data_IF_299233213757
#
_entry.id   IF_299233213757
#
_cell.length_a   1.000
_cell.length_b   1.000
_cell.length_c   1.000
_cell.angle_alpha   90.00
_cell.angle_beta   90.00
_cell.angle_gamma   90.00
#
_symmetry.space_group_name_H-M   'P 1'
#
loop_
_entity.id
_entity.type
_entity.pdbx_description
1 polymer ?
#
# COMPACT_ATOMS: atom_id res chain seq x y z
N UNK A 1 26.87 1.06 12.03
CA UNK A 1 27.36 1.24 10.88
C UNK A 1 29.03 1.74 10.80
N UNK A 2 29.38 3.05 11.06
CA UNK A 2 30.34 3.67 11.11
C UNK A 2 31.28 2.96 11.61
N UNK A 3 31.07 2.25 12.60
CA UNK A 3 32.00 1.58 13.57
C UNK A 3 32.18 0.42 12.82
N UNK A 4 31.59 -0.16 12.19
CA UNK A 4 31.54 -1.34 11.24
C UNK A 4 32.63 -1.05 9.96
N UNK A 5 32.02 -0.16 9.03
CA UNK A 5 32.79 0.69 8.33
C UNK A 5 34.73 0.71 8.23
N UNK A 6 34.97 1.17 9.42
CA UNK A 6 36.31 1.52 9.89
C UNK A 6 37.16 0.10 10.37
N UNK A 7 36.22 -0.87 10.74
CA UNK A 7 36.86 -2.04 11.13
C UNK A 7 37.02 -2.63 9.75
N UNK A 8 36.47 -2.35 8.95
CA UNK A 8 36.11 -3.51 7.45
C UNK A 8 37.79 -2.61 6.61
N UNK A 9 38.36 -1.39 6.77
CA UNK A 9 39.54 -0.87 5.96
C UNK A 9 40.14 0.05 7.49
N UNK A 10 41.35 -1.25 8.12
CA UNK A 10 41.84 -0.65 8.87
C UNK A 10 42.96 0.46 8.76
N UNK A 11 43.67 0.08 7.42
CA UNK A 11 44.56 0.74 6.99
C UNK A 11 43.90 2.05 5.75
N UNK A 12 42.67 2.37 5.81
CA UNK A 12 42.56 3.36 4.95
C UNK A 12 42.00 4.85 6.23
N UNK A 13 41.93 5.63 5.50
CA UNK A 13 41.85 7.34 6.65
C UNK A 13 40.50 7.47 6.72
N UNK A 14 39.73 8.13 7.64
CA UNK A 14 38.41 7.84 7.74
C UNK A 14 37.71 8.42 6.61
N UNK A 15 38.35 9.73 5.92
CA UNK A 15 37.86 10.50 5.38
C UNK A 15 37.69 9.48 3.85
N UNK A 16 38.63 8.30 3.58
CA UNK A 16 38.11 7.68 2.47
C UNK A 16 36.80 6.44 2.93
N UNK A 17 36.53 5.97 4.10
CA UNK A 17 35.86 5.07 4.72
C UNK A 17 34.55 5.74 4.27
N UNK A 18 34.17 6.96 4.90
CA UNK A 18 32.91 7.94 4.71
C UNK A 18 32.70 8.47 2.78
N UNK A 19 33.87 8.84 2.59
CA UNK A 19 33.37 9.01 0.67
C UNK A 19 33.38 7.41 0.18
N UNK A 20 33.55 6.66 0.90
CA UNK A 20 32.90 5.38 0.09
C UNK A 20 32.07 4.74 0.33
N UNK A 21 31.51 5.27 1.81
CA UNK A 21 30.15 4.02 1.85
C UNK A 21 29.01 5.51 2.47
N UNK A 22 29.53 6.79 2.75
CA UNK A 22 28.54 7.77 3.82
C UNK A 22 28.52 8.29 2.35
N UNK A 23 27.69 8.71 1.88
CA UNK A 23 27.06 9.91 0.80
C UNK A 23 25.64 10.96 0.71
N UNK A 24 26.08 12.16 0.15
CA UNK A 24 24.57 12.71 0.27
C UNK A 24 23.52 12.34 -0.95
N UNK A 25 22.11 12.05 -0.20
CA UNK A 25 21.36 11.49 -1.19
C UNK A 25 19.89 12.64 -0.85
N UNK A 26 19.26 13.09 -1.93
CA UNK A 26 18.33 13.58 -1.56
C UNK A 26 17.91 14.54 -0.89
N UNK A 27 19.05 15.57 -0.65
CA UNK A 27 18.74 16.61 0.51
C UNK A 27 19.60 15.70 1.69
N UNK A 28 20.01 14.18 1.86
CA UNK A 28 19.99 13.99 3.25
C UNK A 28 21.60 13.99 3.25
N UNK A 29 22.71 14.03 4.09
CA UNK A 29 23.84 13.28 3.67
C UNK A 29 24.25 12.74 4.72
N UNK A 30 24.82 12.08 4.94
CA UNK A 30 25.54 10.61 6.06
C UNK A 30 24.63 9.38 5.73
N UNK A 31 24.39 9.31 4.37
CA UNK A 31 23.60 8.28 4.25
C UNK A 31 24.28 6.73 3.63
N UNK A 32 24.29 5.79 4.05
CA UNK A 32 25.05 4.73 3.96
C UNK A 32 24.97 3.96 2.60
N UNK A 33 25.74 3.59 1.55
CA UNK A 33 25.14 3.97 0.05
C UNK A 33 26.43 2.70 -0.24
N UNK A 34 26.10 1.14 -1.50
CA UNK A 34 27.09 0.92 -2.03
C UNK A 34 26.60 1.18 -3.29
N UNK A 35 27.59 0.85 -4.19
CA UNK A 35 27.45 0.39 -5.50
C UNK A 35 27.26 -0.72 -5.69
N UNK A 36 26.59 -1.67 -6.39
CA UNK A 36 26.83 -3.01 -6.42
C UNK A 36 25.90 -3.04 -8.32
N UNK A 37 25.93 -4.57 -8.91
CA UNK A 37 25.54 -4.73 -10.10
C UNK A 37 24.02 -4.91 -10.05
N UNK A 38 23.47 -4.35 -10.33
CA UNK A 38 21.78 -5.40 -10.27
C UNK A 38 21.55 -6.61 -11.32
N UNK A 39 20.44 -7.29 -11.34
CA UNK A 39 19.85 -8.50 -12.02
C UNK A 39 20.09 -8.50 -13.56
N UNK A 40 20.13 -7.03 -13.77
CA UNK A 40 20.49 -6.82 -15.52
C UNK A 40 21.66 -6.41 -16.06
N UNK A 41 22.91 -6.33 -15.22
CA UNK A 41 24.18 -6.06 -15.35
C UNK A 41 24.44 -4.49 -15.56
N UNK A 42 23.21 -3.47 -15.00
CA UNK A 42 23.45 -2.59 -14.86
C UNK A 42 23.83 -1.97 -13.49
N UNK A 43 24.90 -1.29 -13.35
CA UNK A 43 24.87 -0.24 -12.40
C UNK A 43 23.82 0.30 -11.37
N UNK A 44 23.89 -0.27 -9.89
CA UNK A 44 22.91 0.21 -9.18
C UNK A 44 22.96 0.66 -7.83
N UNK A 45 23.24 1.85 -7.13
CA UNK A 45 22.92 2.39 -5.88
C UNK A 45 22.56 1.88 -5.13
N UNK A 46 22.70 1.04 -4.42
CA UNK A 46 21.47 0.39 -2.95
C UNK A 46 21.95 2.05 -1.86
N UNK A 47 21.37 1.72 -1.18
CA UNK A 47 20.82 2.88 -0.16
C UNK A 47 20.15 2.26 0.84
N UNK A 48 20.62 1.93 1.99
CA UNK A 48 20.33 2.22 3.53
C UNK A 48 19.16 2.96 3.72
N UNK A 49 17.80 2.42 3.84
CA UNK A 49 16.38 3.26 4.07
C UNK A 49 17.18 3.89 5.58
N UNK A 50 16.64 4.86 6.45
CA UNK A 50 17.29 5.71 7.43
C UNK A 50 16.08 4.96 8.26
N UNK A 51 16.00 4.30 9.07
CA UNK A 51 14.87 3.60 9.88
C UNK A 51 13.84 4.72 10.76
N UNK A 52 14.73 6.00 10.99
CA UNK A 52 13.86 6.94 11.94
C UNK A 52 13.10 8.09 11.16
N UNK A 53 12.92 7.14 9.79
CA UNK A 53 11.82 7.77 9.28
C UNK A 53 10.57 7.57 8.84
N UNK A 54 10.89 5.79 9.75
CA UNK A 54 9.62 4.96 9.48
C UNK A 54 8.77 5.96 10.59
N UNK A 55 7.18 6.48 9.95
CA UNK A 55 6.01 6.72 10.98
C UNK A 55 5.94 5.66 12.34
N UNK A 56 5.88 6.32 13.44
CA UNK A 56 5.01 5.96 14.66
C UNK A 56 3.67 5.52 14.19
N UNK A 57 3.17 4.50 13.30
CA UNK A 57 1.57 4.27 13.64
C UNK A 57 0.50 3.70 14.58
N UNK A 58 0.18 4.17 15.34
CA UNK A 58 -0.91 4.31 16.42
C UNK A 58 -2.21 3.77 16.31
N UNK A 59 -1.79 2.34 16.93
CA UNK A 59 -3.37 1.59 16.72
C UNK A 59 -3.88 1.79 17.52
N UNK A 60 -5.15 2.65 17.68
CA UNK A 60 -6.25 2.80 18.46
C UNK A 60 -6.90 1.60 19.01
N UNK A 61 -7.24 1.83 19.93
CA UNK A 61 -8.21 -0.04 20.66
C UNK A 61 -9.48 0.44 20.17
N UNK A 62 -10.22 -0.56 19.85
CA UNK A 62 -11.68 -0.65 19.90
C UNK A 62 -12.54 -0.30 21.04
N UNK A 63 -13.14 0.96 21.00
CA UNK A 63 -14.08 1.58 22.06
C UNK A 63 -15.05 0.28 23.08
N UNK A 64 -14.58 -0.34 24.19
CA UNK A 64 -15.34 -1.18 25.22
C UNK A 64 -15.73 -2.23 24.41
N UNK A 65 -17.04 -2.62 24.13
CA UNK A 65 -17.48 -3.77 23.80
C UNK A 65 -18.19 -3.36 22.25
N UNK A 66 -17.33 -2.63 21.83
CA UNK A 66 -18.28 -1.78 20.45
C UNK A 66 -17.96 -3.19 19.59
N UNK A 67 -19.22 -3.67 19.39
CA UNK A 67 -19.36 -4.54 17.52
C UNK A 67 -19.47 -4.12 16.66
N UNK A 68 -18.44 -4.30 15.57
CA UNK A 68 -19.12 -3.81 14.43
C UNK A 68 -20.28 -4.21 13.44
N UNK A 69 -21.10 -5.40 14.45
CA UNK A 69 -22.67 -5.27 13.79
C UNK A 69 -23.56 -4.17 14.82
N UNK A 70 -22.82 -3.53 16.00
CA UNK A 70 -24.24 -2.87 16.76
C UNK A 70 -24.54 -1.58 15.47
N UNK A 71 -25.44 -1.37 14.69
CA UNK A 71 -26.28 -0.04 13.89
C UNK A 71 -26.01 1.20 14.83
N UNK A 72 -26.33 1.37 15.93
CA UNK A 72 -26.23 2.86 16.67
C UNK A 72 -24.20 2.87 16.50
N UNK A 73 -23.78 1.67 16.31
CA UNK A 73 -22.19 2.44 16.40
C UNK A 73 -21.68 2.30 14.81
N UNK A 74 -22.06 2.29 13.87
CA UNK A 74 -21.80 2.66 12.03
C UNK A 74 -20.97 3.92 11.85
N UNK A 75 -21.07 5.20 12.38
CA UNK A 75 -20.64 6.51 12.31
C UNK A 75 -19.34 6.18 12.93
N UNK A 76 -19.05 5.28 14.09
CA UNK A 76 -18.19 4.83 14.79
C UNK A 76 -16.61 4.32 14.33
N UNK A 77 -17.56 3.07 13.40
CA UNK A 77 -16.83 2.27 12.41
C UNK A 77 -16.80 2.66 10.81
N UNK A 78 -17.41 3.67 10.77
CA UNK A 78 -16.99 4.13 9.48
C UNK A 78 -16.09 5.06 9.53
N UNK A 79 -15.79 6.21 10.79
CA UNK A 79 -14.79 6.57 10.80
C UNK A 79 -13.65 6.13 11.51
N UNK A 80 -13.73 4.64 11.84
CA UNK A 80 -12.42 3.92 12.13
C UNK A 80 -12.25 3.21 10.89
N UNK A 81 -12.50 2.87 10.08
CA UNK A 81 -12.67 2.22 8.76
C UNK A 81 -11.63 2.98 7.91
N UNK A 82 -12.21 4.56 8.15
CA UNK A 82 -11.46 5.51 7.00
C UNK A 82 -9.70 5.65 7.63
N UNK A 83 -9.67 5.93 8.74
CA UNK A 83 -8.39 5.93 9.58
C UNK A 83 -7.61 4.74 8.97
N UNK A 84 -7.45 3.82 8.81
CA UNK A 84 -7.35 2.65 9.28
C UNK A 84 -6.78 2.26 7.68
N UNK A 85 -8.22 2.67 6.65
CA UNK A 85 -7.46 2.54 5.06
C UNK A 85 -6.58 3.61 4.68
N UNK A 86 -6.28 4.65 5.24
CA UNK A 86 -4.98 5.89 5.01
C UNK A 86 -3.78 5.40 5.15
N UNK A 87 -3.21 4.05 5.92
CA UNK A 87 -1.84 3.27 6.17
C UNK A 87 -2.05 1.99 5.31
N UNK A 88 -3.58 1.44 4.70
CA UNK A 88 -3.47 0.09 3.98
C UNK A 88 -2.42 0.49 2.65
N UNK A 89 -2.95 1.46 1.77
CA UNK A 89 -2.19 1.82 0.37
C UNK A 89 -1.34 2.91 0.58
N UNK A 90 -0.23 2.87 -0.07
CA UNK A 90 0.78 3.87 -0.25
C UNK A 90 0.18 5.55 -0.42
N UNK A 91 -0.13 6.74 0.30
CA UNK A 91 -0.44 8.51 0.28
C UNK A 91 -0.39 8.45 -1.27
N UNK A 92 -0.93 8.73 -2.12
CA UNK A 92 -1.30 9.09 -3.51
C UNK A 92 -1.26 7.98 -4.45
N UNK A 93 -1.22 6.88 -4.13
CA UNK A 93 -0.80 5.77 -4.83
C UNK A 93 -2.65 5.41 -5.45
N UNK A 94 -2.63 4.74 -6.92
CA UNK A 94 -3.97 4.33 -7.61
C UNK A 94 -4.39 3.60 -6.36
N UNK A 95 -4.07 3.03 -5.91
CA UNK A 95 -4.77 2.20 -4.82
C UNK A 95 -5.70 2.78 -3.85
N UNK A 96 -5.00 3.58 -3.31
CA UNK A 96 -5.57 4.76 -2.40
C UNK A 96 -7.05 5.31 -2.88
N UNK A 97 -6.79 6.00 -3.97
CA UNK A 97 -7.66 6.44 -5.10
C UNK A 97 -8.90 5.93 -5.21
N UNK A 98 -8.93 4.43 -5.34
CA UNK A 98 -9.97 3.96 -6.26
C UNK A 98 -10.93 3.68 -4.69
N UNK A 99 -9.78 3.24 -3.32
CA UNK A 99 -10.89 3.37 -2.19
C UNK A 99 -11.47 4.33 -1.77
N UNK A 100 -10.89 5.73 -2.07
CA UNK A 100 -11.78 7.03 -1.23
C UNK A 100 -12.90 7.17 -2.76
N UNK A 101 -12.66 6.69 -3.45
CA UNK A 101 -14.03 6.87 -4.58
C UNK A 101 -15.25 6.33 -4.38
N UNK A 102 -14.50 4.99 -3.59
CA UNK A 102 -15.67 4.02 -3.20
C UNK A 102 -16.08 4.25 -1.54
N UNK A 103 -15.68 5.22 -0.86
CA UNK A 103 -16.19 5.68 0.54
C UNK A 103 -15.40 4.75 1.06
N UNK A 104 -14.37 3.69 1.49
CA UNK A 104 -13.40 2.67 1.96
C UNK A 104 -14.79 1.86 1.87
N UNK A 105 -15.88 1.68 0.94
CA UNK A 105 -16.57 0.22 1.38
C UNK A 105 -16.41 -0.72 0.09
N UNK A 106 -16.92 -1.82 0.33
CA UNK A 106 -17.01 -2.73 -0.91
C UNK A 106 -18.57 -2.47 -1.44
N UNK A 107 -17.99 -2.28 -2.93
CA UNK A 107 -19.60 -1.90 -3.83
C UNK A 107 -20.91 -3.11 -3.82
N UNK A 108 -20.46 -4.25 -3.14
CA UNK A 108 -21.35 -5.29 -3.66
C UNK A 108 -22.01 -6.16 -2.05
N UNK A 109 -21.02 -5.55 -1.38
CA UNK A 109 -21.88 -6.13 -0.13
C UNK A 109 -22.26 -4.89 0.90
N UNK A 110 -21.49 -3.11 0.64
CA UNK A 110 -21.65 -2.47 1.33
C UNK A 110 -20.92 -2.41 2.75
N UNK A 111 -20.15 -3.28 3.10
CA UNK A 111 -19.35 -3.39 4.65
C UNK A 111 -18.32 -2.74 4.00
N UNK A 112 -17.67 -1.85 4.85
CA UNK A 112 -15.97 -1.40 4.93
C UNK A 112 -15.19 -2.46 4.27
N UNK A 113 -14.49 -1.69 3.27
CA UNK A 113 -13.20 -2.88 2.59
C UNK A 113 -12.25 -3.63 3.70
N UNK A 114 -12.23 -3.15 5.17
CA UNK A 114 -11.28 -3.40 6.31
C UNK A 114 -12.11 -4.39 7.17
N UNK A 115 -13.05 -5.06 7.12
CA UNK A 115 -14.02 -5.61 7.75
C UNK A 115 -13.08 -7.00 8.64
N UNK A 116 -11.92 -7.29 7.93
CA UNK A 116 -11.26 -8.36 8.49
C UNK A 116 -10.76 -9.40 6.80
N UNK A 117 -11.87 -9.42 6.19
CA UNK A 117 -11.65 -10.11 4.99
C UNK A 117 -10.44 -9.40 3.83
N UNK A 118 -9.37 -10.44 3.34
CA UNK A 118 -8.57 -9.72 2.34
C UNK A 118 -9.52 -9.41 1.11
N UNK A 119 -8.67 -7.77 0.43
CA UNK A 119 -9.47 -7.44 -0.61
C UNK A 119 -8.47 -7.37 -1.66
N UNK A 120 -9.32 -7.44 -3.04
CA UNK A 120 -8.54 -7.89 -4.58
C UNK A 120 -9.03 -6.55 -5.31
N UNK A 121 -8.04 -6.26 -5.88
CA UNK A 121 -8.73 -5.24 -7.43
C UNK A 121 -9.38 -6.08 -8.34
N UNK A 122 -10.28 -5.39 -8.52
CA UNK A 122 -11.34 -5.91 -9.78
C UNK A 122 -10.77 -4.70 -11.07
N UNK A 123 -11.57 -5.40 -12.11
CA UNK A 123 -11.26 -4.55 -13.49
C UNK A 123 -12.88 -4.52 -13.64
N UNK A 124 -13.61 -3.39 -13.54
CA UNK A 124 -15.23 -3.21 -13.87
C UNK A 124 -15.57 -3.88 -15.80
N UNK A 125 -14.93 -3.06 -16.53
CA UNK A 125 -14.31 -4.44 -17.66
C UNK A 125 -13.45 -5.26 -17.45
N UNK A 126 -13.55 -6.11 -18.21
CA UNK A 126 -12.27 -7.10 -18.12
C UNK A 126 -11.05 -6.73 -19.15
N UNK A 127 -9.94 -7.10 -19.25
CA UNK A 127 -8.93 -6.53 -19.63
C UNK A 127 -8.99 -6.94 -21.41
N UNK A 128 -9.81 -8.72 -20.92
CA UNK A 128 -9.92 -9.09 -22.75
C UNK A 128 -10.92 -8.55 -23.24
N UNK A 129 -11.52 -7.77 -22.73
CA UNK A 129 -13.08 -6.73 -23.24
C UNK A 129 -12.43 -5.38 -23.65
N UNK A 130 -11.43 -5.22 -23.66
CA UNK A 130 -10.33 -3.79 -23.87
C UNK A 130 -10.48 -3.00 -22.37
N UNK A 131 -10.70 -3.34 -21.03
CA UNK A 131 -10.52 -2.65 -20.45
C UNK A 131 -9.41 -2.12 -19.67
N UNK A 132 -9.61 -1.14 -19.60
CA UNK A 132 -7.85 -0.53 -19.27
C UNK A 132 -7.57 -0.46 -17.72
N UNK A 133 -6.36 -0.31 -17.30
CA UNK A 133 -5.92 -0.61 -15.71
C UNK A 133 -6.02 0.80 -15.23
N UNK A 134 -7.04 1.80 -15.34
CA UNK A 134 -6.86 3.53 -14.78
C UNK A 134 -8.13 3.26 -13.71
N UNK A 135 -7.97 3.85 -12.50
CA UNK A 135 -8.85 4.29 -11.50
C UNK A 135 -10.12 4.08 -11.68
N UNK A 136 -10.76 4.51 -12.80
CA UNK A 136 -12.05 4.71 -13.51
C UNK A 136 -12.48 2.91 -13.70
N UNK A 137 -11.43 2.32 -14.22
CA UNK A 137 -11.40 1.09 -14.40
C UNK A 137 -11.53 -0.17 -13.44
N UNK A 138 -11.43 0.21 -12.10
CA UNK A 138 -11.26 -0.33 -11.28
C UNK A 138 -11.49 -0.46 -10.11
N UNK A 139 -11.81 -1.60 -9.38
CA UNK A 139 -12.97 -1.73 -7.51
C UNK A 139 -12.49 -2.28 -7.02
N UNK A 140 -12.12 -2.11 -5.69
CA UNK A 140 -11.67 -2.82 -4.50
C UNK A 140 -13.10 -3.08 -4.07
N UNK A 141 -12.97 -4.91 -3.82
CA UNK A 141 -13.93 -6.15 -3.65
C UNK A 141 -13.31 -6.33 -2.18
N UNK A 142 -14.16 -6.70 -1.29
CA UNK A 142 -13.46 -8.05 -0.60
C UNK A 142 -13.73 -9.38 -1.43
N UNK A 143 -12.09 -10.32 -1.32
CA UNK A 143 -11.89 -11.77 -2.02
C UNK A 143 -13.81 -12.29 -2.25
N UNK A 144 -14.11 -12.70 -0.83
CA UNK A 144 -15.48 -12.96 -0.94
C UNK A 144 -16.56 -12.39 -2.41
N UNK A 145 -16.70 -11.07 -2.06
CA UNK A 145 -17.43 -10.49 -3.00
C UNK A 145 -16.69 -10.62 -4.37
N UNK A 146 -15.31 -10.97 -4.99
CA UNK A 146 -14.87 -11.00 -6.24
C UNK A 146 -15.29 -12.18 -6.54
N UNK A 147 -15.52 -13.60 -5.96
CA UNK A 147 -15.18 -14.50 -6.08
C UNK A 147 -17.40 -14.85 -6.86
N UNK A 148 -17.66 -14.03 -6.01
CA UNK A 148 -19.63 -13.63 -6.40
C UNK A 148 -19.80 -13.05 -7.41
N UNK A 149 -19.16 -11.96 -7.77
CA UNK A 149 -18.97 -11.32 -9.45
C UNK A 149 -18.42 -12.31 -10.30
N UNK A 150 -17.49 -12.98 -10.33
CA UNK A 150 -16.85 -14.06 -11.37
C UNK A 150 -17.95 -15.41 -11.49
N UNK A 151 -18.65 -15.80 -10.39
CA UNK A 151 -19.71 -16.82 -9.96
C UNK A 151 -21.00 -16.39 -10.42
N UNK A 152 -21.44 -15.17 -10.69
CA UNK A 152 -22.93 -14.71 -11.07
C UNK A 152 -22.95 -14.89 -13.41
N UNK A 153 -23.80 -15.58 -13.50
CA UNK A 153 -23.52 -15.71 -15.06
C UNK A 153 -24.35 -13.85 -15.64
N UNK A 154 -23.46 -13.41 -16.47
CA UNK A 154 -23.87 -12.18 -17.07
C UNK A 154 -25.19 -12.24 -17.24
N UNK A 155 -25.85 -11.76 -16.72
CA UNK A 155 -27.40 -11.37 -16.93
C UNK A 155 -27.27 -10.78 -18.28
N UNK A 156 -27.96 -11.07 -19.52
CA UNK A 156 -27.93 -10.21 -20.58
C UNK A 156 -29.09 -9.44 -19.92
N UNK A 157 -28.40 -7.97 -19.86
CA UNK A 157 -29.36 -7.15 -19.87
C UNK A 157 -30.44 -7.16 -20.99
N UNK A 158 -31.23 -7.46 -20.99
CA UNK A 158 -32.91 -7.46 -22.10
C UNK A 158 -32.90 -6.03 -22.65
N UNK A 159 -32.76 -5.96 -23.54
CA UNK A 159 -33.29 -4.52 -24.72
C UNK A 159 -34.42 -4.54 -24.21
N UNK A 160 -34.72 -3.33 -23.40
CA UNK A 160 -35.89 -2.82 -23.65
C UNK A 160 -36.98 -2.42 -24.75
N UNK A 161 -37.71 -2.71 -24.68
CA UNK A 161 -39.02 -2.35 -25.57
C UNK A 161 -38.04 -2.19 -27.24
#
# INVERSE_FOLDING_TARGET
LWRWSLRRHPNKPKKWVKNRYFKRYRGVDWMFMCQGTGRKGKEKSEILYDISKTPIVRHIKVKGQASPDDPTLREYWHSRSIKNGKNHWAKGSKYEQIAKFQEWKCPICGDSLFNGEEIETHHIVPVKDGGSDDTENLIHLHKACHKQVHSKPKLMAGSKA
#
